data_IF_930321012229
#
_entry.id   IF_930321012229
#
_cell.length_a   1.000
_cell.length_b   1.000
_cell.length_c   1.000
_cell.angle_alpha   90.00
_cell.angle_beta   90.00
_cell.angle_gamma   90.00
#
_symmetry.space_group_name_H-M   'P 1'
#
loop_
_entity.id
_entity.type
_entity.pdbx_description
1 polymer ?
#
# COMPACT_ATOMS: atom_id res chain seq x y z
N UNK A 1 15.44 4.51 -9.06
CA UNK A 1 14.72 5.14 -7.91
C UNK A 1 13.44 3.75 -7.97
N UNK A 2 13.10 3.68 -7.42
CA UNK A 2 11.92 2.95 -6.88
C UNK A 2 10.68 4.06 -7.26
N UNK A 3 9.73 3.53 -7.97
CA UNK A 3 8.41 3.86 -8.04
C UNK A 3 7.48 4.45 -6.80
N UNK A 4 7.31 5.51 -6.16
CA UNK A 4 6.17 5.41 -5.23
C UNK A 4 4.98 5.04 -5.26
N UNK A 5 4.18 4.58 -4.89
CA UNK A 5 3.12 3.62 -4.72
C UNK A 5 2.09 4.07 -3.30
N UNK A 6 0.60 4.27 -3.74
CA UNK A 6 -0.09 4.46 -2.51
C UNK A 6 -1.09 3.92 -2.69
N UNK A 7 -1.78 3.37 -1.75
CA UNK A 7 -2.77 2.84 -1.50
C UNK A 7 -3.85 3.19 -0.48
N UNK A 8 -4.94 3.42 -0.91
CA UNK A 8 -5.91 4.02 -0.27
C UNK A 8 -7.22 2.98 0.28
N UNK A 9 -7.13 2.53 1.50
CA UNK A 9 -7.42 1.13 2.49
C UNK A 9 -6.77 -0.09 2.86
N UNK A 10 -6.38 -0.43 4.34
CA UNK A 10 -6.09 -0.86 4.43
C UNK A 10 -6.88 -2.80 4.88
N UNK A 11 -7.51 -2.92 3.93
CA UNK A 11 -8.59 -4.37 4.05
C UNK A 11 -7.78 -5.13 3.35
N UNK A 12 -8.04 -6.31 3.39
CA UNK A 12 -7.50 -7.41 2.33
C UNK A 12 -6.84 -7.05 1.38
N UNK A 13 -7.70 -6.70 0.20
CA UNK A 13 -7.20 -6.44 -0.81
C UNK A 13 -6.36 -5.63 -1.19
N UNK A 14 -6.05 -4.33 -0.36
CA UNK A 14 -5.31 -3.03 0.05
C UNK A 14 -4.31 -3.56 0.19
N UNK A 15 -4.20 -4.75 1.19
CA UNK A 15 -2.79 -5.06 2.18
C UNK A 15 -2.37 -5.97 1.24
N UNK A 16 -3.20 -7.04 0.55
CA UNK A 16 -2.39 -8.05 -1.11
C UNK A 16 -1.60 -7.06 -1.55
N UNK A 17 -2.19 -5.95 -2.16
CA UNK A 17 -1.77 -5.00 -3.11
C UNK A 17 -0.27 -4.79 -2.73
N UNK A 18 -0.26 -4.05 -1.35
CA UNK A 18 0.77 -3.50 -0.88
C UNK A 18 1.72 -4.23 -0.66
N UNK A 19 2.00 -5.72 -0.42
CA UNK A 19 2.56 -6.59 0.02
C UNK A 19 3.21 -6.83 -1.56
N UNK A 20 2.43 -7.06 -2.50
CA UNK A 20 2.86 -7.54 -4.08
C UNK A 20 4.09 -6.42 -4.75
N UNK A 21 3.67 -5.59 -4.40
CA UNK A 21 4.10 -4.08 -4.69
C UNK A 21 5.67 -3.63 -3.81
N UNK A 22 5.71 -3.91 -2.43
CA UNK A 22 6.64 -4.31 -1.65
C UNK A 22 7.25 -4.97 -1.89
N UNK A 23 7.42 -6.15 -2.59
CA UNK A 23 8.48 -7.67 -3.51
C UNK A 23 8.61 -6.82 -4.31
N UNK A 24 8.05 -6.35 -5.21
CA UNK A 24 9.00 -5.90 -6.61
C UNK A 24 9.53 -4.64 -6.58
N UNK A 25 9.39 -4.40 -5.23
CA UNK A 25 10.61 -3.17 -4.42
C UNK A 25 9.99 -1.68 -5.22
N UNK A 26 8.65 -1.76 -5.07
CA UNK A 26 8.02 -0.25 -5.15
C UNK A 26 8.16 0.64 -3.33
N UNK A 27 8.39 1.76 -3.50
CA UNK A 27 8.16 2.34 -1.87
C UNK A 27 6.82 2.32 -2.23
N UNK A 28 5.95 2.02 -1.22
CA UNK A 28 4.76 1.77 -0.80
C UNK A 28 4.13 2.69 0.55
N UNK A 29 3.30 2.93 0.42
CA UNK A 29 2.31 3.85 1.52
C UNK A 29 0.75 3.09 1.68
N UNK A 30 0.29 2.57 3.13
CA UNK A 30 -1.32 2.21 2.89
C UNK A 30 -1.47 3.08 3.40
N UNK A 31 -2.71 4.31 3.27
CA UNK A 31 -3.47 4.62 4.12
C UNK A 31 -4.82 4.03 4.32
N UNK A 32 -5.13 4.08 5.43
CA UNK A 32 -6.40 3.24 5.96
C UNK A 32 -7.59 4.60 6.67
N UNK A 33 -8.86 5.07 6.44
CA UNK A 33 -9.71 5.92 7.24
C UNK A 33 -9.67 5.80 8.58
N UNK A 34 -8.88 6.50 9.45
CA UNK A 34 -9.36 6.76 10.80
C UNK A 34 -10.78 7.47 11.39
N UNK A 35 -11.45 6.86 12.00
CA UNK A 35 -13.05 7.30 12.43
C UNK A 35 -12.43 8.19 13.81
N UNK A 36 -12.22 9.37 13.85
CA UNK A 36 -11.97 10.52 14.80
C UNK A 36 -13.18 10.00 15.74
#
# INVERSE_FOLDING_TARGET
>A
MSKKVIILGGGIGGMSAAHELAERGFDVEVFERQEI
#
